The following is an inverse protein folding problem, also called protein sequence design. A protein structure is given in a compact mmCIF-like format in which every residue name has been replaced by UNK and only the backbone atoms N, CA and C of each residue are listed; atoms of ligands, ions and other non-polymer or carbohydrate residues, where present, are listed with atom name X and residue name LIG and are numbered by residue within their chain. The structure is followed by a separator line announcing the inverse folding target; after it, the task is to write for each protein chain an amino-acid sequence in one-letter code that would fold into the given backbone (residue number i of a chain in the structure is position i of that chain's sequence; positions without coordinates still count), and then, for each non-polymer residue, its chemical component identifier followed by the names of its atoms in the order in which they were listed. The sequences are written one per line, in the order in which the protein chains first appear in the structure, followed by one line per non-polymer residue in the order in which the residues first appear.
data_IF_918056241404
#
_entry.id   IF_918056241404
#
_cell.length_a   1.000
_cell.length_b   1.000
_cell.length_c   1.000
_cell.angle_alpha   90.00
_cell.angle_beta   90.00
_cell.angle_gamma   90.00
#
_symmetry.space_group_name_H-M   'P 1'
#
loop_
_entity.id
_entity.type
_entity.pdbx_description
1 polymer ?
#
# COMPACT_ATOMS: atom_id res chain seq x y z
N UNK A 1 29.18 5.74 -15.13
CA UNK A 1 28.35 6.03 -13.87
C UNK A 1 28.17 4.86 -12.82
N UNK A 2 28.43 4.53 -11.21
CA UNK A 2 27.86 4.23 -10.74
C UNK A 2 26.27 4.39 -10.37
N UNK A 3 25.37 3.69 -9.87
CA UNK A 3 24.85 4.15 -9.54
C UNK A 3 24.80 4.35 -7.62
N UNK A 4 23.99 5.36 -7.16
CA UNK A 4 23.98 5.79 -5.73
C UNK A 4 23.61 4.58 -4.77
N UNK A 5 24.54 3.58 -4.56
CA UNK A 5 24.52 3.10 -3.29
C UNK A 5 23.57 2.87 -1.96
N UNK A 6 22.25 2.78 -2.33
CA UNK A 6 21.41 2.88 -0.54
C UNK A 6 20.79 1.64 -0.46
N UNK A 7 20.55 0.65 -1.57
CA UNK A 7 19.78 -0.50 -1.05
C UNK A 7 20.79 -2.00 -1.09
N UNK A 8 20.36 -2.55 0.10
CA UNK A 8 21.18 -4.35 0.11
C UNK A 8 20.39 -4.88 -0.88
N UNK A 9 20.73 -5.19 -1.79
CA UNK A 9 20.13 -6.03 -2.78
C UNK A 9 20.80 -7.79 -2.75
N UNK A 10 19.43 -8.51 -2.96
CA UNK A 10 20.09 -10.22 -3.60
C UNK A 10 20.55 -10.39 -4.76
N UNK A 11 21.48 -11.49 -4.77
CA UNK A 11 21.95 -12.01 -5.98
C UNK A 11 20.88 -12.22 -6.77
N UNK A 12 20.01 -11.85 -7.57
CA UNK A 12 19.07 -12.11 -7.88
C UNK A 12 18.88 -11.01 -9.52
N UNK A 13 18.46 -11.52 -10.65
CA UNK A 13 18.54 -10.31 -11.85
C UNK A 13 17.25 -10.82 -12.21
N UNK A 14 15.61 -10.05 -12.10
CA UNK A 14 14.58 -10.86 -12.74
C UNK A 14 14.76 -9.84 -14.16
N UNK A 15 14.20 -10.82 -15.12
CA UNK A 15 14.41 -10.40 -16.51
C UNK A 15 12.72 -10.23 -17.07
N UNK A 16 11.77 -11.07 -16.60
CA UNK A 16 10.64 -11.54 -17.21
C UNK A 16 9.70 -12.15 -16.21
N UNK A 17 8.33 -11.88 -16.18
CA UNK A 17 7.42 -12.36 -15.24
C UNK A 17 6.13 -12.67 -15.63
N UNK A 18 5.79 -13.62 -15.38
CA UNK A 18 4.04 -13.85 -15.59
C UNK A 18 3.52 -14.80 -14.58
N UNK A 19 1.90 -13.82 -14.79
CA UNK A 19 1.10 -14.21 -13.39
C UNK A 19 2.03 -14.22 -12.15
N UNK A 20 2.29 -15.00 -11.00
CA UNK A 20 2.35 -14.71 -9.69
C UNK A 20 4.52 -15.43 -10.10
N UNK A 21 4.75 -15.34 -11.25
CA UNK A 21 6.53 -16.40 -11.13
C UNK A 21 7.23 -14.68 -12.04
N UNK A 22 8.22 -14.84 -11.79
CA UNK A 22 9.39 -14.39 -11.63
C UNK A 22 10.72 -14.94 -11.94
N UNK A 23 11.19 -14.34 -13.49
CA UNK A 23 12.08 -15.31 -13.91
C UNK A 23 13.69 -14.76 -13.85
N UNK A 24 14.43 -14.93 -13.63
CA UNK A 24 15.90 -14.32 -13.84
C UNK A 24 16.96 -14.35 -15.03
N UNK A 25 18.04 -13.66 -14.72
CA UNK A 25 18.64 -13.81 -16.37
C UNK A 25 19.01 -15.10 -16.49
N UNK A 26 19.40 -16.54 -15.37
CA UNK A 26 19.90 -17.71 -15.75
C UNK A 26 18.60 -18.48 -16.24
N UNK A 27 17.32 -18.25 -16.40
CA UNK A 27 16.03 -18.71 -16.29
C UNK A 27 15.58 -19.48 -14.97
N UNK A 28 15.93 -19.23 -13.58
CA UNK A 28 15.28 -19.64 -12.76
C UNK A 28 14.00 -19.34 -12.17
N UNK A 29 12.97 -19.73 -12.35
CA UNK A 29 11.58 -19.42 -11.81
C UNK A 29 11.47 -19.00 -10.76
N UNK A 30 10.92 -17.69 -10.07
CA UNK A 30 10.53 -17.76 -8.58
C UNK A 30 9.15 -17.42 -8.23
N UNK A 31 8.89 -18.07 -7.47
CA UNK A 31 7.43 -17.87 -7.05
C UNK A 31 7.09 -16.46 -6.24
N UNK A 32 6.65 -15.55 -6.62
CA UNK A 32 6.80 -13.95 -6.01
C UNK A 32 5.61 -13.75 -5.35
N UNK A 33 5.91 -14.58 -3.55
CA UNK A 33 4.79 -13.84 -2.44
C UNK A 33 5.22 -12.78 -1.83
N UNK A 34 5.59 -11.53 -2.74
CA UNK A 34 5.90 -10.05 -2.01
C UNK A 34 5.31 -9.20 -3.42
N UNK A 35 5.18 -8.96 -4.80
CA UNK A 35 4.60 -8.26 -5.36
C UNK A 35 5.57 -6.95 -5.68
N UNK A 36 6.89 -6.98 -5.21
CA UNK A 36 7.67 -5.65 -5.19
C UNK A 36 7.16 -4.76 -4.17
N UNK A 37 6.56 -4.95 -2.99
CA UNK A 37 6.24 -4.24 -1.91
C UNK A 37 4.79 -4.33 -2.05
N UNK A 38 3.64 -5.35 -2.91
CA UNK A 38 2.14 -5.52 -2.66
C UNK A 38 2.24 -4.23 -4.16
N UNK A 39 2.81 -3.98 -4.72
CA UNK A 39 2.76 -3.41 -6.05
C UNK A 39 2.06 -3.89 -7.13
N UNK A 40 2.46 -5.41 -7.08
CA UNK A 40 1.75 -6.25 -8.45
C UNK A 40 0.71 -6.67 -7.66
N UNK A 41 -0.23 -6.04 -8.27
CA UNK A 41 -1.35 -6.38 -8.02
C UNK A 41 -2.43 -7.80 -8.82
N UNK A 42 -2.45 -7.50 -10.06
CA UNK A 42 -2.77 -7.99 -10.83
C UNK A 42 -1.87 -9.62 -11.83
N UNK A 43 -0.87 -10.16 -11.50
CA UNK A 43 0.31 -10.55 -11.44
C UNK A 43 1.33 -10.14 -12.75
N UNK A 44 2.17 -10.68 -12.95
CA UNK A 44 2.89 -10.06 -13.49
C UNK A 44 2.76 -9.94 -14.88
N UNK A 45 2.90 -9.16 -16.18
CA UNK A 45 2.61 -9.41 -17.18
C UNK A 45 1.44 -9.79 -18.03
N UNK A 46 0.32 -9.29 -16.99
CA UNK A 46 -1.09 -9.87 -17.18
C UNK A 46 -1.34 -8.93 -18.56
N UNK A 47 -2.56 -9.63 -19.57
CA UNK A 47 -2.37 -10.05 -20.83
C UNK A 47 -3.13 -8.16 -21.10
N UNK A 48 -4.55 -8.39 -20.65
CA UNK A 48 -5.42 -6.97 -20.42
C UNK A 48 -4.58 -5.72 -20.21
N UNK A 49 -3.53 -6.32 -19.24
CA UNK A 49 -2.80 -4.88 -18.79
C UNK A 49 -1.65 -4.63 -19.72
N UNK A 50 -1.17 -5.37 -19.92
CA UNK A 50 -0.06 -5.06 -21.46
C UNK A 50 -0.62 -4.71 -22.91
N UNK A 51 -1.99 -5.54 -23.15
CA UNK A 51 -2.35 -4.72 -24.12
C UNK A 51 -3.11 -3.25 -24.36
N UNK A 52 -3.73 -2.81 -23.28
CA UNK A 52 -3.79 -1.86 -22.55
C UNK A 52 -2.76 -0.43 -22.80
N UNK A 53 -1.67 -0.67 -22.22
CA UNK A 53 -0.41 -0.01 -22.65
C UNK A 53 -0.04 0.17 -23.67
N UNK A 54 0.25 -1.28 -24.31
CA UNK A 54 0.62 -0.92 -26.11
C UNK A 54 -0.14 -0.24 -27.05
N UNK A 55 -1.58 -0.33 -26.55
CA UNK A 55 -2.91 0.50 -27.26
C UNK A 55 -2.59 1.89 -27.08
N UNK A 56 -2.58 2.23 -25.26
CA UNK A 56 -2.09 3.64 -25.50
C UNK A 56 -1.16 4.36 -25.78
N UNK A 57 0.30 3.57 -25.94
CA UNK A 57 1.40 4.03 -26.62
C UNK A 57 1.20 4.39 -28.07
N UNK A 58 0.44 3.33 -28.73
CA UNK A 58 0.27 3.64 -30.20
C UNK A 58 -0.62 4.92 -30.31
N UNK A 59 -1.63 5.41 -29.70
CA UNK A 59 -1.85 6.87 -29.54
C UNK A 59 -1.89 7.96 -28.53
N UNK A 60 -1.57 7.73 -27.50
CA UNK A 60 -0.83 9.18 -26.85
C UNK A 60 -0.46 9.08 -25.32
N UNK A 61 0.85 8.64 -25.04
CA UNK A 61 1.43 8.42 -23.99
C UNK A 61 1.16 9.71 -22.62
N UNK A 62 1.45 10.72 -23.47
CA UNK A 62 1.73 12.15 -22.15
C UNK A 62 1.13 13.18 -22.92
N UNK A 63 0.16 14.08 -22.37
CA UNK A 63 0.08 15.45 -22.53
C UNK A 63 -0.67 16.29 -21.13
N UNK A 64 -0.31 17.84 -21.32
CA UNK A 64 -0.40 18.40 -20.21
C UNK A 64 -1.47 18.35 -19.47
N UNK A 65 -1.74 18.36 -18.22
CA UNK A 65 -2.91 18.47 -17.32
C UNK A 65 -3.58 19.86 -17.71
N UNK A 66 -3.19 20.81 -18.31
CA UNK A 66 -4.19 21.89 -18.64
C UNK A 66 -5.00 21.53 -19.81
N UNK A 67 -5.18 20.42 -20.23
CA UNK A 67 -5.69 19.67 -21.01
C UNK A 67 -6.74 18.82 -21.09
N UNK A 68 -7.38 18.41 -21.41
CA UNK A 68 -8.78 17.12 -20.99
C UNK A 68 -8.22 16.02 -21.39
N UNK A 69 -8.37 15.43 -19.91
CA UNK A 69 -7.92 13.90 -20.34
C UNK A 69 -9.11 13.06 -19.60
N UNK A 70 -9.97 12.13 -21.00
CA UNK A 70 -11.31 11.36 -20.77
C UNK A 70 -10.96 10.25 -19.83
N UNK A 71 -9.52 9.64 -19.97
CA UNK A 71 -9.56 8.40 -19.50
C UNK A 71 -9.15 8.48 -17.85
N UNK A 72 -8.86 10.07 -17.53
CA UNK A 72 -8.76 10.63 -16.06
C UNK A 72 -10.60 10.05 -15.36
N UNK A 73 -11.58 10.86 -16.05
CA UNK A 73 -12.80 10.52 -16.05
C UNK A 73 -13.45 9.24 -15.83
N UNK A 74 -13.00 8.55 -16.57
CA UNK A 74 -13.17 6.97 -16.35
C UNK A 74 -12.10 6.38 -15.19
N UNK A 75 -11.31 6.57 -14.94
CA UNK A 75 -10.94 5.71 -13.50
C UNK A 75 -11.62 6.57 -12.60
N UNK A 76 -11.32 7.88 -12.55
CA UNK A 76 -12.37 8.32 -11.40
C UNK A 76 -13.43 7.25 -10.90
N UNK A 77 -14.42 7.19 -12.04
CA UNK A 77 -15.42 6.66 -11.95
C UNK A 77 -15.86 5.13 -11.96
N UNK A 78 -14.29 4.67 -12.66
CA UNK A 78 -14.27 3.18 -12.00
C UNK A 78 -13.85 3.07 -10.62
N UNK A 79 -13.35 3.69 -9.79
CA UNK A 79 -12.56 3.78 -8.93
C UNK A 79 -14.32 4.20 -8.08
N UNK A 80 -15.24 5.09 -8.26
CA UNK A 80 -16.06 4.94 -7.32
C UNK A 80 -16.82 3.75 -7.02
N UNK A 81 -17.56 2.96 -8.71
CA UNK A 81 -17.63 2.35 -8.58
C UNK A 81 -17.50 0.69 -8.20
N UNK A 82 -16.56 0.60 -7.74
CA UNK A 82 -15.70 -1.05 -7.22
C UNK A 82 -15.44 -0.80 -5.44
N UNK A 83 -15.10 0.91 -5.31
CA UNK A 83 -14.94 1.13 -3.97
C UNK A 83 -15.86 1.54 -3.68
N UNK A 84 -17.14 1.75 -4.09
CA UNK A 84 -18.60 2.76 -3.24
C UNK A 84 -18.25 3.98 -2.50
N UNK A 85 -16.92 4.90 -2.85
CA UNK A 85 -16.36 5.76 -1.95
C UNK A 85 -17.16 7.48 -2.95
N UNK A 86 -18.51 6.99 -2.57
CA UNK A 86 -19.88 7.68 -3.46
C UNK A 86 -19.32 9.38 -3.55
N UNK A 87 -18.94 10.06 -4.65
CA UNK A 87 -19.00 11.92 -4.54
C UNK A 87 -17.57 11.79 -4.01
N UNK A 88 -16.83 11.06 -4.18
CA UNK A 88 -15.41 11.96 -3.88
C UNK A 88 -14.91 12.37 -5.03
N UNK A 89 -14.21 13.32 -4.88
CA UNK A 89 -13.30 13.92 -6.18
C UNK A 89 -11.78 13.08 -6.24
N UNK A 90 -11.19 13.29 -7.19
CA UNK A 90 -9.67 12.26 -7.20
C UNK A 90 -8.79 13.32 -7.56
N UNK A 91 -8.11 13.47 -7.28
CA UNK A 91 -6.35 13.71 -7.67
C UNK A 91 -5.43 12.84 -7.91
N UNK A 92 -4.85 13.13 -9.10
CA UNK A 92 -4.06 11.97 -9.47
C UNK A 92 -2.33 12.34 -9.62
N UNK A 93 -1.81 11.97 -8.83
CA UNK A 93 -0.17 12.02 -8.79
C UNK A 93 0.87 10.55 -9.27
N UNK A 94 1.96 10.18 -8.87
CA UNK A 94 3.00 9.63 -9.87
C UNK A 94 3.16 8.16 -8.67
N UNK A 95 2.83 8.45 -7.49
CA UNK A 95 3.48 7.48 -6.11
C UNK A 95 2.93 7.91 -4.67
N UNK A 96 2.84 6.55 -3.91
CA UNK A 96 2.45 6.42 -2.54
C UNK A 96 2.89 7.65 -1.77
N UNK A 97 4.01 8.31 -1.79
CA UNK A 97 4.65 9.21 -0.86
C UNK A 97 4.06 10.64 -1.50
N UNK A 98 3.80 10.92 -2.49
CA UNK A 98 3.39 12.08 -3.61
C UNK A 98 1.61 12.32 -2.99
N UNK A 99 1.21 11.46 -3.15
CA UNK A 99 -0.50 11.19 -2.85
C UNK A 99 -0.18 11.43 -1.11
N UNK A 100 0.55 11.19 -0.51
CA UNK A 100 0.36 11.64 1.20
C UNK A 100 0.91 12.23 1.41
N UNK A 101 1.57 13.24 0.72
CA UNK A 101 2.25 14.47 0.73
C UNK A 101 1.34 15.49 0.54
N UNK A 102 0.44 15.22 -0.82
CA UNK A 102 -0.90 15.75 -1.06
C UNK A 102 -1.82 15.69 -0.06
N UNK A 103 -2.15 14.39 0.40
CA UNK A 103 -3.08 14.57 1.74
C UNK A 103 -3.34 15.85 2.46
N UNK A 104 -1.77 15.37 3.53
CA UNK A 104 -1.32 16.10 4.33
C UNK A 104 -1.19 17.77 3.91
N UNK A 105 -0.79 18.49 2.82
CA UNK A 105 -1.15 19.33 2.38
C UNK A 105 -2.29 20.00 2.34
N UNK A 106 -3.44 18.95 1.63
CA UNK A 106 -4.50 19.26 1.45
C UNK A 106 -5.35 19.86 2.61
N UNK A 107 -5.07 18.84 3.68
CA UNK A 107 -5.61 18.93 5.32
C UNK A 107 -5.46 19.99 5.76
N UNK A 108 -3.91 20.81 5.80
CA UNK A 108 -3.53 22.12 6.19
C UNK A 108 -3.98 23.30 5.44
N UNK A 109 -4.28 23.42 4.43
CA UNK A 109 -5.34 24.17 3.48
C UNK A 109 -6.99 24.13 3.77
N UNK A 110 -7.36 22.95 4.30
CA UNK A 110 -8.57 22.88 5.06
C UNK A 110 -8.68 23.56 5.85
N UNK A 111 -7.95 23.43 6.66
CA UNK A 111 -8.19 23.86 7.91
C UNK A 111 -7.27 24.90 8.65
N UNK A 112 -6.55 25.41 8.04
CA UNK A 112 -5.83 26.58 8.51
C UNK A 112 -4.05 25.84 9.20
N UNK A 113 -4.31 24.64 9.59
CA UNK A 113 -3.43 24.06 11.11
C UNK A 113 -2.22 23.71 10.30
N UNK A 114 -1.36 22.97 10.84
CA UNK A 114 0.17 22.49 10.68
C UNK A 114 0.41 21.23 11.15
N UNK A 115 -0.26 20.86 12.40
CA UNK A 115 0.16 19.54 13.01
C UNK A 115 0.09 18.56 12.70
N UNK A 116 0.68 17.55 12.54
CA UNK A 116 0.01 16.09 12.33
C UNK A 116 0.15 14.61 13.44
N UNK A 117 -0.87 13.93 13.34
CA UNK A 117 -0.62 13.29 14.25
C UNK A 117 -0.74 11.66 13.22
N UNK A 118 0.67 10.80 13.89
CA UNK A 118 0.47 9.77 13.19
C UNK A 118 0.99 8.90 14.15
N UNK A 119 1.72 7.57 13.60
CA UNK A 119 1.70 6.21 14.56
C UNK A 119 2.82 5.07 14.65
N UNK A 120 3.17 4.85 15.68
CA UNK A 120 4.96 4.19 15.99
C UNK A 120 4.50 2.97 15.03
N UNK A 121 5.55 2.74 14.43
CA UNK A 121 5.71 1.85 13.09
C UNK A 121 5.02 1.98 11.82
N UNK A 122 4.32 3.40 11.73
CA UNK A 122 3.91 3.84 10.36
C UNK A 122 4.70 4.47 9.25
N UNK A 123 4.40 4.13 8.39
CA UNK A 123 5.44 4.45 7.05
C UNK A 123 4.62 5.01 5.83
N UNK A 124 4.73 6.17 5.86
CA UNK A 124 4.07 7.24 4.97
C UNK A 124 4.44 7.33 3.55
N UNK A 125 5.78 7.30 3.35
CA UNK A 125 7.17 8.19 2.37
C UNK A 125 8.39 8.43 2.62
N UNK A 126 8.59 8.94 2.24
CA UNK A 126 10.20 9.18 1.70
C UNK A 126 10.17 10.65 1.11
N UNK A 127 9.30 11.45 0.90
CA UNK A 127 9.31 13.24 1.10
C UNK A 127 8.73 14.15 2.14
N UNK A 128 9.19 15.57 1.80
CA UNK A 128 9.24 15.88 3.11
C UNK A 128 8.14 15.51 4.48
N UNK A 129 6.99 16.01 4.42
CA UNK A 129 5.98 15.58 5.38
C UNK A 129 5.35 14.11 5.63
N UNK A 130 5.29 13.54 4.26
CA UNK A 130 5.30 12.23 4.30
C UNK A 130 6.36 11.45 5.13
N UNK A 131 7.62 11.84 5.17
CA UNK A 131 9.01 11.20 5.73
C UNK A 131 8.94 11.76 7.46
N UNK A 132 8.47 12.99 7.68
CA UNK A 132 8.25 13.15 8.98
C UNK A 132 7.10 12.88 9.34
N UNK A 133 5.75 12.20 9.14
CA UNK A 133 5.09 11.17 9.42
C UNK A 133 5.64 10.23 9.35
N UNK A 134 6.37 9.61 9.24
CA UNK A 134 7.26 8.37 9.12
C UNK A 134 7.59 8.00 10.16
N UNK A 135 7.54 6.74 11.33
CA UNK A 135 8.36 6.88 12.51
C UNK A 135 9.55 5.57 12.36
N UNK A 136 10.40 6.45 11.50
CA UNK A 136 11.73 5.93 11.45
C UNK A 136 12.71 7.24 11.07
N UNK A 137 13.74 7.25 12.44
CA UNK A 137 14.56 8.80 12.70
C UNK A 137 15.86 8.21 11.68
N UNK A 138 15.85 7.46 11.23
CA UNK A 138 17.09 7.22 9.96
C UNK A 138 17.02 7.68 8.92
N UNK A 139 15.86 7.97 8.63
CA UNK A 139 15.64 8.34 7.10
C UNK A 139 15.28 9.98 7.45
N UNK A 140 14.91 10.30 8.30
CA UNK A 140 14.22 11.98 8.31
C UNK A 140 15.68 12.68 8.35
N UNK A 141 15.93 13.30 7.44
CA UNK A 141 16.92 14.21 7.11
C UNK A 141 16.34 15.27 7.82
N UNK A 142 17.53 16.25 8.08
CA UNK A 142 17.71 17.20 8.67
C UNK A 142 16.38 18.61 8.67
N UNK A 143 15.92 18.92 7.39
CA UNK A 143 15.49 19.78 6.78
C UNK A 143 13.92 19.29 6.99
N UNK A 144 13.77 17.73 6.89
CA UNK A 144 12.42 17.12 7.42
C UNK A 144 12.18 17.05 8.80
N UNK A 145 12.90 17.83 9.52
CA UNK A 145 13.14 17.01 11.30
C UNK A 145 12.13 18.24 11.57
N UNK A 146 12.07 19.35 11.06
CA UNK A 146 11.12 21.01 11.02
C UNK A 146 9.50 20.62 10.83
N UNK A 147 9.04 19.62 10.48
CA UNK A 147 7.60 19.43 10.91
C UNK A 147 7.40 19.03 11.76
N UNK A 148 6.28 19.54 12.10
CA UNK A 148 5.29 19.14 13.45
C UNK A 148 4.48 17.60 13.35
N UNK A 149 4.78 16.93 13.86
CA UNK A 149 4.29 15.94 13.91
C UNK A 149 4.39 15.10 15.23
N UNK A 150 3.30 14.75 15.82
CA UNK A 150 3.36 13.60 16.65
C UNK A 150 2.95 12.40 16.48
N UNK A 151 4.24 11.08 16.66
CA UNK A 151 3.94 10.05 16.55
C UNK A 151 3.10 9.37 18.18
N UNK A 152 2.40 8.41 18.00
CA UNK A 152 1.69 7.73 19.36
C UNK A 152 1.63 6.87 19.28
N UNK A 153 1.34 5.96 20.25
CA UNK A 153 1.24 4.64 20.27
C UNK A 153 -0.09 4.26 19.18
N UNK A 154 -0.25 3.08 18.31
CA UNK A 154 -1.22 2.58 17.94
C UNK A 154 -2.00 1.98 18.88
N UNK A 155 -3.74 2.45 19.01
CA UNK A 155 -4.62 2.24 19.84
C UNK A 155 -4.70 3.51 20.95
N UNK A 156 -3.55 4.29 20.97
CA UNK A 156 -4.16 5.14 22.39
C UNK A 156 -4.96 6.31 22.21
N UNK A 157 -6.26 6.23 21.89
CA UNK A 157 -7.43 7.09 21.60
C UNK A 157 -7.28 8.25 22.79
N UNK A 158 -6.73 8.27 24.23
CA UNK A 158 -6.33 9.24 24.97
C UNK A 158 -5.32 9.86 24.52
N UNK A 159 -4.08 9.42 24.07
CA UNK A 159 -3.42 10.24 23.35
C UNK A 159 -3.93 11.54 22.19
N UNK A 160 -4.56 10.76 21.31
CA UNK A 160 -5.36 11.18 20.16
C UNK A 160 -6.04 12.61 20.82
N UNK A 161 -6.87 12.06 22.07
CA UNK A 161 -7.65 13.19 22.46
C UNK A 161 -7.16 14.32 22.59
N UNK A 162 -5.58 13.81 23.71
CA UNK A 162 -4.95 15.24 24.44
C UNK A 162 -4.17 16.19 23.44
N UNK A 163 -3.48 15.59 22.07
CA UNK A 163 -3.22 16.57 21.13
C UNK A 163 -3.92 17.07 20.10
N UNK A 164 -5.26 16.61 20.05
CA UNK A 164 -5.83 17.48 19.35
C UNK A 164 -6.52 18.64 20.36
N UNK A 165 -6.98 18.38 21.37
CA UNK A 165 -7.46 19.39 22.17
C UNK A 165 -6.35 21.13 22.14
N UNK A 166 -5.23 20.72 21.75
CA UNK A 166 -4.36 21.18 21.77
C UNK A 166 -4.71 22.51 20.20
N UNK A 167 -5.50 22.21 19.41
CA UNK A 167 -6.54 22.95 18.77
C UNK A 167 -5.50 23.10 17.23
N UNK A 168 -4.05 23.14 17.17
CA UNK A 168 -3.44 23.03 16.05
C UNK A 168 -2.77 21.44 15.03
N UNK A 169 -3.94 20.48 15.76
CA UNK A 169 -3.41 19.61 14.11
C UNK A 169 -4.57 19.68 13.37
N UNK A 170 -3.87 19.51 11.83
CA UNK A 170 -4.02 20.10 10.50
C UNK A 170 -5.35 18.17 10.01
N UNK A 171 -4.21 16.98 10.45
CA UNK A 171 -4.75 16.07 10.18
C UNK A 171 -4.01 14.33 11.15
N UNK A 172 -5.08 13.78 10.90
CA UNK A 172 -4.50 12.37 11.62
C UNK A 172 -4.20 11.49 10.39
N UNK A 173 -3.25 11.15 10.25
CA UNK A 173 -2.84 10.07 9.22
C UNK A 173 -2.45 8.89 9.72
N UNK A 174 -2.95 7.21 9.67
CA UNK A 174 -2.69 6.04 9.83
C UNK A 174 -3.05 5.11 8.52
N UNK A 175 -2.58 4.19 8.47
CA UNK A 175 -2.55 2.73 8.09
C UNK A 175 -3.16 1.73 8.66
N UNK A 176 -4.38 1.29 7.82
CA UNK A 176 -5.63 0.44 9.21
C UNK A 176 -4.52 -1.04 9.03
N UNK A 177 -3.39 -1.28 8.34
CA UNK A 177 -3.04 -2.20 8.25
C UNK A 177 -1.59 -1.85 8.07
N UNK A 178 -0.29 -1.51 9.04
CA UNK A 178 0.79 -1.01 8.57
C UNK A 178 1.89 -1.85 8.09
N UNK A 179 2.19 -1.48 6.91
CA UNK A 179 2.50 -2.49 5.87
C UNK A 179 3.94 -2.29 6.38
N UNK A 180 5.04 -1.68 6.72
CA UNK A 180 6.45 -1.64 6.79
C UNK A 180 6.26 -2.05 7.89
N UNK A 181 5.70 -1.50 8.91
CA UNK A 181 6.29 -1.69 10.32
C UNK A 181 5.94 -3.79 11.05
N UNK A 182 4.81 -3.87 10.61
CA UNK A 182 4.87 -5.97 10.69
C UNK A 182 3.14 -5.74 10.99
N UNK A 183 2.56 -4.94 9.84
CA UNK A 183 0.91 -5.61 9.64
C UNK A 183 -0.03 -5.51 10.93
N UNK A 184 0.44 -4.95 11.99
CA UNK A 184 -0.24 -4.27 13.04
C UNK A 184 -1.81 -3.81 12.67
N UNK A 185 -2.32 -3.91 13.32
CA UNK A 185 -3.74 -3.17 12.90
C UNK A 185 -4.30 -2.55 14.07
N UNK A 186 -5.01 -1.45 13.98
CA UNK A 186 -5.70 -0.93 14.98
C UNK A 186 -7.09 -1.75 15.46
N UNK A 187 -7.43 -1.24 17.04
CA UNK A 187 -8.81 -1.87 17.02
C UNK A 187 -10.34 -1.23 16.19
N UNK A 188 -11.17 -1.64 16.06
CA UNK A 188 -12.51 -0.60 15.18
C UNK A 188 -12.94 0.25 16.26
N UNK A 189 -12.83 -0.14 17.78
CA UNK A 189 -13.34 1.44 18.51
C UNK A 189 -11.89 2.53 18.36
N UNK A 190 -11.15 1.84 17.96
CA UNK A 190 -9.67 3.00 18.30
C UNK A 190 -9.88 3.69 16.53
N UNK A 191 -10.50 3.21 15.29
CA UNK A 191 -10.36 3.88 14.01
C UNK A 191 -11.50 4.79 14.32
N UNK A 192 -12.50 4.04 15.08
CA UNK A 192 -14.08 4.94 15.25
C UNK A 192 -13.61 6.08 15.94
N UNK A 193 -13.22 5.81 17.36
CA UNK A 193 -12.84 7.17 17.83
C UNK A 193 -12.07 7.89 17.49
N UNK A 194 -11.26 8.04 16.46
CA UNK A 194 -10.81 8.93 15.65
C UNK A 194 -11.68 9.47 14.82
N UNK A 195 -12.46 8.75 14.12
CA UNK A 195 -13.05 9.51 13.17
C UNK A 195 -13.89 10.42 13.73
N UNK A 196 -14.60 9.95 14.63
CA UNK A 196 -15.30 11.12 16.13
C UNK A 196 -14.26 12.12 16.54
N UNK A 197 -13.91 11.89 16.67
CA UNK A 197 -12.44 13.31 17.12
C UNK A 197 -11.95 14.04 16.54
N UNK A 198 -11.64 13.56 14.54
CA UNK A 198 -11.41 14.38 13.49
C UNK A 198 -12.64 15.26 13.40
N UNK A 199 -13.99 14.52 13.45
CA UNK A 199 -15.20 15.71 13.27
C UNK A 199 -15.16 16.68 14.09
N UNK A 200 -15.28 16.43 15.20
CA UNK A 200 -15.18 17.21 16.50
C UNK A 200 -13.98 18.00 16.69
N UNK A 201 -12.91 18.18 16.14
CA UNK A 201 -11.69 19.03 16.62
C UNK A 201 -11.16 20.05 15.06
N UNK A 202 -12.07 19.60 14.29
CA UNK A 202 -11.98 20.19 12.34
C UNK A 202 -10.73 19.39 12.18
N UNK A 203 -10.22 18.71 12.02
CA UNK A 203 -8.67 17.95 11.80
C UNK A 203 -9.41 16.54 10.79
N UNK A 204 -8.41 16.41 9.69
CA UNK A 204 -8.65 15.68 8.93
C UNK A 204 -8.06 14.40 8.82
N UNK A 205 -9.22 13.15 8.39
CA UNK A 205 -8.95 12.08 9.16
C UNK A 205 -8.34 11.29 7.28
N UNK A 206 -7.12 10.55 7.55
CA UNK A 206 -6.45 10.50 6.35
C UNK A 206 -5.86 8.90 6.54
N UNK A 207 -6.95 8.66 5.58
CA UNK A 207 -6.57 6.58 5.59
C UNK A 207 -6.05 6.19 4.54
N UNK A 208 -4.24 5.91 4.83
CA UNK A 208 -3.53 5.40 3.74
C UNK A 208 -3.12 3.75 3.40
N UNK A 209 -4.01 4.07 2.38
CA UNK A 209 -4.88 3.10 1.45
C UNK A 209 -3.53 2.56 0.36
N UNK A 210 -2.02 3.23 0.45
CA UNK A 210 -1.24 3.06 -0.35
C UNK A 210 -0.78 1.55 -0.65
N UNK A 211 -0.67 1.10 0.70
CA UNK A 211 -0.72 -0.40 0.35
C UNK A 211 -1.83 -1.91 0.81
N UNK A 212 -2.78 -1.32 1.56
CA UNK A 212 -3.75 -1.98 1.54
C UNK A 212 -4.84 -1.59 0.85
N UNK A 213 -5.17 -0.94 -0.17
CA UNK A 213 -6.29 -0.60 -0.86
C UNK A 213 -6.00 -1.78 -2.45
N UNK A 214 -7.10 -1.42 -2.94
CA UNK A 214 -7.28 -2.33 -4.56
C UNK A 214 -7.23 -3.78 -4.67
N UNK A 215 -7.97 -4.21 -3.29
CA UNK A 215 -8.64 -5.47 -2.61
C UNK A 215 -7.87 -6.05 -2.09
N UNK A 216 -6.40 -5.64 -1.58
CA UNK A 216 -5.59 -6.96 -1.06
C UNK A 216 -6.44 -6.85 0.59
N UNK A 217 -6.55 -6.33 1.23
CA UNK A 217 -7.36 -6.77 2.56
C UNK A 217 -8.70 -7.63 2.61
N UNK A 218 -9.14 -7.84 1.17
CA UNK A 218 -10.49 -8.24 1.09
C UNK A 218 -11.51 -7.77 0.65
N UNK A 219 -11.73 -6.40 0.93
CA UNK A 219 -12.09 -5.44 0.60
C UNK A 219 -11.53 -4.21 -0.57
N UNK A 220 -11.88 -3.39 -1.04
CA UNK A 220 -11.61 -2.48 -2.37
C UNK A 220 -10.43 -1.79 -1.17
N UNK A 221 -10.69 -0.86 -0.16
CA UNK A 221 -10.16 -0.46 0.99
C UNK A 221 -10.11 -1.10 2.24
N UNK A 222 -9.23 -0.87 2.66
CA UNK A 222 -9.00 -1.73 4.28
C UNK A 222 -9.86 -0.68 5.57
N UNK A 223 -10.00 0.58 5.34
CA UNK A 223 -11.13 1.13 6.05
C UNK A 223 -12.50 0.54 6.33
N UNK A 224 -12.68 0.08 5.14
CA UNK A 224 -13.76 -0.46 5.17
C UNK A 224 -14.23 -2.13 5.72
N UNK A 225 -13.90 -2.42 6.31
CA UNK A 225 -13.82 -3.17 7.58
C UNK A 225 -14.22 -2.73 8.72
N UNK A 226 -14.48 -1.17 8.61
CA UNK A 226 -15.02 -0.74 10.02
C UNK A 226 -15.73 0.61 9.35
N UNK A 227 -16.79 1.23 10.80
CA UNK A 227 -17.63 2.10 10.71
C UNK A 227 -16.98 3.56 10.62
N UNK A 228 -16.20 4.00 9.24
CA UNK A 228 -15.57 5.35 9.40
C UNK A 228 -15.61 5.90 8.38
N UNK A 229 -15.34 7.01 8.12
CA UNK A 229 -15.40 7.95 7.23
C UNK A 229 -14.51 8.78 6.51
N UNK A 230 -13.38 8.24 6.06
CA UNK A 230 -11.88 9.15 5.94
C UNK A 230 -12.20 10.81 4.81
N UNK A 231 -11.83 11.42 5.44
CA UNK A 231 -11.44 12.28 4.73
C UNK A 231 -10.71 12.60 3.71
N UNK A 232 -9.37 11.87 3.32
CA UNK A 232 -8.82 11.62 1.92
C UNK A 232 -7.98 10.58 2.32
N UNK A 233 -8.07 9.86 1.07
CA UNK A 233 -7.86 8.19 0.76
C UNK A 233 -6.38 8.61 0.28
N UNK A 234 -5.39 8.54 0.50
CA UNK A 234 -4.25 8.26 -0.55
C UNK A 234 -3.95 7.00 -1.11
N UNK A 235 -3.76 6.80 -2.08
CA UNK A 235 -3.49 5.35 -3.33
C UNK A 235 -2.55 5.37 -4.40
N UNK A 236 -2.18 3.68 -4.14
CA UNK A 236 -0.73 4.17 -5.12
C UNK A 236 -0.56 2.46 -5.22
N UNK A 237 0.69 1.66 -5.51
CA UNK A 237 0.86 0.58 -5.61
C UNK A 237 0.23 -0.52 -6.66
N UNK A 238 -0.52 -0.80 -5.66
CA UNK A 238 -1.34 -1.75 -6.61
C UNK A 238 -2.60 -1.13 -7.28
N UNK A 239 -2.58 -0.20 -7.63
CA UNK A 239 -3.38 0.60 -8.34
C UNK A 239 -2.86 0.59 -10.10
N UNK A 240 -1.41 0.72 -9.97
CA UNK A 240 -0.69 0.44 -11.10
C UNK A 240 0.07 -0.33 -11.70
N UNK A 241 -0.18 -1.92 -10.74
CA UNK A 241 0.45 -2.97 -11.21
C UNK A 241 1.66 -2.82 -11.76
N UNK A 242 2.79 -2.03 -11.17
CA UNK A 242 4.00 -1.34 -11.86
C UNK A 242 4.11 -0.38 -12.40
N UNK A 243 2.76 0.57 -12.66
CA UNK A 243 3.30 1.31 -13.72
C UNK A 243 3.20 2.73 -12.40
N UNK A 244 3.97 3.66 -12.42
CA UNK A 244 3.66 4.79 -11.51
C UNK A 244 2.74 5.61 -11.66
N UNK A 245 1.88 5.27 -10.42
CA UNK A 245 0.89 6.20 -10.59
C UNK A 245 0.31 6.12 -9.08
N UNK A 246 -0.27 7.53 -8.86
CA UNK A 246 -0.67 7.29 -7.47
C UNK A 246 -1.57 8.06 -7.06
N UNK A 247 -2.30 8.87 -6.67
CA UNK A 247 -3.22 9.64 -6.02
C UNK A 247 -4.47 9.79 -4.59
N UNK A 248 -5.10 10.41 -4.53
CA UNK A 248 -5.89 10.92 -3.12
C UNK A 248 -7.53 10.91 -3.66
N UNK A 249 -8.48 9.92 -2.73
CA UNK A 249 -9.90 10.48 -2.84
C UNK A 249 -9.77 11.30 -1.80
N UNK A 250 -10.88 12.18 -2.22
CA UNK A 250 -10.99 13.81 -1.59
C UNK A 250 -12.82 13.40 -1.34
N UNK A 251 -12.82 13.73 0.36
CA UNK A 251 -14.62 13.71 0.84
C UNK A 251 -14.85 15.43 0.20
N UNK A 252 -16.00 15.07 -0.82
CA UNK A 252 -17.01 16.53 -1.21
C UNK A 252 -17.01 17.52 -0.29
N UNK A 253 -16.75 17.74 1.18
CA UNK A 253 -16.68 18.55 2.53
C UNK A 253 -15.48 19.29 2.00
N UNK A 254 -14.37 18.90 0.69
CA UNK A 254 -13.48 19.57 1.08
C UNK A 254 -13.08 20.17 -0.82
N UNK A 255 -13.40 21.64 -0.48
CA UNK A 255 -14.03 22.76 -1.59
C UNK A 255 -12.58 22.70 -2.40
N UNK A 256 -12.36 22.05 -3.69
CA UNK A 256 -10.85 22.59 -4.51
C UNK A 256 -10.79 24.28 -4.99
N UNK A 257 -9.45 24.47 -5.08
CA UNK A 257 -9.28 25.80 -5.74
C UNK A 257 -8.05 25.49 -6.69
N UNK A 258 -8.41 26.30 -7.97
CA UNK A 258 -7.08 26.13 -8.24
C UNK A 258 -5.57 26.12 -8.03
N UNK A 259 -4.70 25.71 -8.45
CA UNK A 259 -3.12 25.92 -7.82
C UNK A 259 -3.27 25.12 -6.42
N UNK A 260 -4.39 24.65 -5.67
CA UNK A 260 -3.87 24.18 -4.36
C UNK A 260 -2.89 22.77 -4.35
N UNK A 261 -3.45 21.97 -5.72
CA UNK A 261 -2.34 20.63 -5.80
C UNK A 261 -1.88 20.92 -7.33
N UNK A 262 -0.68 20.21 -7.65
CA UNK A 262 -0.42 20.11 -8.70
C UNK A 262 0.63 19.00 -9.44
N UNK A 263 0.81 18.62 -10.71
CA UNK A 263 1.76 17.60 -11.05
C UNK A 263 1.66 18.04 -12.61
N UNK A 264 2.75 17.66 -12.59
CA UNK A 264 3.10 17.54 -14.41
C UNK A 264 3.02 15.98 -15.06
N UNK A 265 2.99 14.88 -13.82
CA UNK A 265 3.01 13.69 -14.63
C UNK A 265 1.50 12.70 -14.52
N UNK A 266 1.35 13.13 -13.06
CA UNK A 266 -0.02 12.45 -12.72
C UNK A 266 -0.94 12.72 -13.32
N UNK A 267 -1.54 11.03 -13.56
CA UNK A 267 -3.08 11.01 -14.31
C UNK A 267 -2.44 11.07 -15.60
N UNK A 268 -1.25 11.28 -16.08
CA UNK A 268 -1.27 10.66 -17.81
C UNK A 268 -1.88 9.65 -18.58
N UNK A 269 -2.06 9.98 -19.37
CA UNK A 269 -2.80 8.36 -20.51
C UNK A 269 -2.53 7.12 -19.94
N UNK A 270 -0.82 6.81 -20.41
CA UNK A 270 -0.38 5.66 -19.82
C UNK A 270 -0.95 5.66 -18.66
N UNK A 271 -0.10 6.17 -17.58
CA UNK A 271 -0.77 5.81 -16.37
C UNK A 271 -2.46 5.30 -15.91
N UNK A 272 -3.34 6.47 -16.32
CA UNK A 272 -4.65 6.02 -16.60
C UNK A 272 -5.18 5.04 -17.23
N UNK A 273 -4.27 4.33 -18.13
CA UNK A 273 -4.90 3.28 -19.03
C UNK A 273 -4.51 2.12 -18.12
N UNK A 274 -3.43 2.15 -17.74
CA UNK A 274 -2.55 1.13 -16.89
C UNK A 274 -3.55 0.66 -15.61
N UNK A 275 -4.09 1.58 -14.57
CA UNK A 275 -4.90 1.72 -13.85
C UNK A 275 -6.40 1.86 -13.73
N UNK A 276 -6.69 1.84 -15.23
CA UNK A 276 -8.10 1.48 -15.77
C UNK A 276 -7.88 -0.35 -15.68
N UNK A 277 -7.14 -0.78 -16.51
CA UNK A 277 -6.70 -2.46 -17.07
C UNK A 277 -6.58 -2.87 -15.59
N UNK A 278 -5.55 -2.04 -14.78
CA UNK A 278 -6.00 -3.00 -13.17
C UNK A 278 -7.51 -3.30 -12.58
N UNK A 279 -8.23 -2.08 -12.42
CA UNK A 279 -9.55 -2.18 -12.12
C UNK A 279 -10.40 -2.80 -12.83
N UNK A 280 -10.31 -3.10 -14.50
CA UNK A 280 -11.08 -4.08 -15.07
C UNK A 280 -10.71 -5.22 -14.71
N UNK A 281 -9.54 -5.75 -14.47
CA UNK A 281 -9.36 -7.36 -14.15
C UNK A 281 -9.18 -7.56 -12.53
N UNK A 282 -9.70 -6.45 -11.94
CA UNK A 282 -9.78 -6.64 -10.65
C UNK A 282 -11.24 -7.27 -9.95
N UNK A 283 -11.73 -6.34 -10.99
CA UNK A 283 -13.48 -6.76 -10.97
C UNK A 283 -13.86 -8.13 -12.12
N UNK A 284 -13.23 -8.35 -13.47
CA UNK A 284 -13.29 -8.94 -14.02
C UNK A 284 -13.44 -10.79 -13.50
N UNK A 285 -12.46 -10.72 -13.26
CA UNK A 285 -11.41 -12.13 -12.57
C UNK A 285 -11.85 -12.39 -10.99
N UNK A 286 -12.77 -11.05 -10.24
CA UNK A 286 -13.23 -11.58 -9.07
C UNK A 286 -12.47 -11.67 -7.77
N UNK A 287 -11.28 -10.84 -8.28
CA UNK A 287 -10.08 -10.80 -7.44
C UNK A 287 -10.25 -10.74 -6.11
N UNK A 288 -11.34 -9.79 -5.42
CA UNK A 288 -11.33 -9.58 -3.93
C UNK A 288 -12.24 -10.54 -3.18
N UNK A 289 -12.89 -11.60 -4.27
CA UNK A 289 -13.18 -12.92 -3.39
C UNK A 289 -12.45 -14.12 -3.42
N UNK A 290 -11.39 -13.88 -4.44
CA UNK A 290 -10.15 -14.87 -4.57
C UNK A 290 -9.49 -14.24 -3.12
N UNK A 291 -8.97 -13.59 -2.86
CA UNK A 291 -8.27 -12.70 -1.91
C UNK A 291 -8.98 -13.48 -0.64
N UNK A 292 -10.58 -13.53 -0.56
CA UNK A 292 -10.88 -14.46 0.60
C UNK A 292 -10.96 -15.09 0.94
N UNK A 293 -10.90 -16.31 0.15
CA UNK A 293 -10.53 -17.74 0.38
C UNK A 293 -9.15 -18.02 0.70
N UNK A 294 -8.39 -17.23 -0.77
CA UNK A 294 -7.17 -17.52 -0.38
C UNK A 294 -6.52 -17.30 0.85
N UNK A 295 -6.98 -16.06 1.49
CA UNK A 295 -6.65 -15.92 3.04
C UNK A 295 -7.03 -16.74 3.81
N UNK A 296 -7.98 -17.35 3.97
CA UNK A 296 -8.86 -18.09 4.79
C UNK A 296 -7.83 -19.96 4.26
N UNK A 297 -7.64 -19.93 3.11
CA UNK A 297 -6.76 -21.45 3.02
C UNK A 297 -5.20 -21.23 3.62
N UNK A 298 -4.46 -19.84 3.15
CA UNK A 298 -3.41 -19.24 3.76
C UNK A 298 -3.03 -19.15 5.27
N UNK A 299 -3.97 -19.06 5.94
CA UNK A 299 -4.27 -18.82 7.18
C UNK A 299 -4.20 -20.54 7.88
N UNK A 300 -4.91 -21.22 7.91
CA UNK A 300 -5.42 -22.77 7.87
C UNK A 300 -4.58 -23.34 7.39
N UNK A 301 -3.59 -23.23 6.49
CA UNK A 301 -1.79 -23.73 6.61
C UNK A 301 -1.01 -23.06 7.35
N UNK A 302 -0.22 -21.51 7.61
CA UNK A 302 -0.40 -21.43 8.52
C UNK A 302 -0.05 -21.39 9.84
N UNK A 303 -1.29 -22.11 10.91
CA UNK A 303 -1.69 -22.81 12.02
C UNK A 303 -1.36 -23.98 12.22
N UNK A 304 -1.00 -24.80 10.91
CA UNK A 304 -0.19 -25.69 11.28
C UNK A 304 1.25 -26.24 11.32
N UNK A 305 1.91 -25.04 11.21
CA UNK A 305 3.76 -24.94 11.14
C UNK A 305 3.69 -24.40 12.84
N UNK A 306 4.09 -25.18 13.86
CA UNK A 306 4.38 -24.78 15.38
C UNK A 306 5.25 -23.76 15.60
N UNK A 307 6.43 -23.20 14.81
CA UNK A 307 7.39 -22.56 15.11
C UNK A 307 6.65 -21.18 14.45
N UNK A 308 5.47 -20.77 13.87
CA UNK A 308 5.10 -19.81 13.25
C UNK A 308 4.23 -19.52 14.62
N UNK A 309 4.66 -18.75 15.65
CA UNK A 309 3.72 -17.39 16.57
C UNK A 309 2.17 -16.88 16.95
N UNK A 310 2.74 -16.15 15.86
CA UNK A 310 1.46 -15.30 15.19
C UNK A 310 0.97 -14.94 13.91
N UNK A 311 0.12 -15.02 13.31
CA UNK A 311 -0.34 -14.51 12.11
C UNK A 311 -1.07 -13.04 12.03
N UNK A 312 -0.14 -11.71 11.20
CA UNK A 312 -0.78 -10.55 11.21
C UNK A 312 -1.32 -10.36 10.03
N UNK A 313 -2.00 -9.22 9.98
CA UNK A 313 -2.33 -8.52 8.72
C UNK A 313 -4.15 -9.26 8.86
N UNK A 314 -3.97 -9.34 7.68
CA UNK A 314 -5.97 -9.39 6.79
C UNK A 314 -5.99 -9.49 5.29
N UNK A 315 -6.42 -10.33 4.63
CA UNK A 315 -6.51 -10.65 3.20
C UNK A 315 -5.39 -11.51 3.01
N UNK A 316 -4.48 -11.00 1.27
CA UNK A 316 -3.18 -11.15 1.03
C UNK A 316 -2.12 -10.10 1.38
N UNK A 317 -2.64 -9.70 2.82
CA UNK A 317 -1.66 -8.93 3.26
C UNK A 317 -1.59 -9.16 4.72
N UNK A 318 -0.50 -10.50 4.59
CA UNK A 318 -0.14 -11.56 5.80
C UNK A 318 0.80 -11.30 6.22
N UNK A 319 1.48 -11.36 7.66
CA UNK A 319 2.69 -11.50 8.48
C UNK A 319 2.86 -12.92 8.97
N UNK A 320 3.53 -13.69 8.91
CA UNK A 320 4.48 -15.00 9.48
C UNK A 320 5.25 -14.78 10.71
N UNK A 321 4.70 -14.11 11.98
CA UNK A 321 5.71 -14.35 13.30
C UNK A 321 6.55 -15.26 13.65
N UNK A 322 7.52 -15.26 14.08
CA UNK A 322 8.43 -16.27 14.41
C UNK A 322 8.94 -15.76 16.12
N UNK A 323 9.89 -16.67 16.64
CA UNK A 323 10.67 -16.51 17.99
C UNK A 323 11.97 -15.60 17.54
N UNK A 324 12.34 -15.93 16.16
CA UNK A 324 13.66 -15.51 15.97
C UNK A 324 13.67 -14.56 14.86
N UNK A 325 14.69 -14.11 14.58
CA UNK A 325 14.77 -13.25 13.34
C UNK A 325 14.90 -13.98 11.79
N UNK A 326 13.51 -13.52 11.09
CA UNK A 326 13.80 -14.35 9.69
C UNK A 326 14.68 -13.97 8.60
N UNK A 327 15.28 -12.84 8.61
CA UNK A 327 16.56 -12.73 7.96
C UNK A 327 17.58 -14.11 7.35
N UNK A 328 17.73 -15.07 7.73
CA UNK A 328 18.37 -16.08 7.01
C UNK A 328 17.61 -16.99 6.44
N UNK A 329 16.12 -17.14 7.19
CA UNK A 329 15.07 -17.85 6.27
C UNK A 329 14.66 -17.41 4.88
N UNK A 330 14.40 -15.95 5.09
CA UNK A 330 14.32 -15.32 3.75
C UNK A 330 15.21 -15.45 2.75
N UNK A 331 16.71 -15.29 3.38
CA UNK A 331 17.82 -15.66 2.00
C UNK A 331 17.38 -17.43 1.79
N UNK A 332 17.27 -18.10 2.43
CA UNK A 332 17.20 -19.10 2.44
C UNK A 332 16.11 -19.80 1.40
N UNK A 333 14.64 -19.27 1.67
CA UNK A 333 13.87 -19.20 0.62
C UNK A 333 13.84 -18.58 -0.73
N UNK A 334 14.67 -17.86 -0.55
CA UNK A 334 15.09 -16.90 -2.09
C UNK A 334 16.14 -17.89 -3.01
N UNK A 335 17.60 -18.55 -2.29
CA UNK A 335 18.65 -19.27 -3.10
C UNK A 335 18.23 -20.49 -3.36
N UNK A 336 17.38 -20.91 -1.87
CA UNK A 336 17.54 -22.48 -2.04
C UNK A 336 15.91 -22.85 -2.96
N UNK A 337 15.20 -21.99 -2.14
CA UNK A 337 13.81 -22.57 -2.51
C UNK A 337 13.19 -21.36 -3.84
N UNK A 338 13.57 -20.55 -4.12
CA UNK A 338 13.24 -20.02 -5.68
C UNK A 338 11.92 -19.01 -5.17
N UNK A 339 11.77 -18.75 -3.68
CA UNK A 339 10.56 -17.70 -3.25
C UNK A 339 10.86 -16.36 -2.60
N UNK A 340 10.45 -15.07 -3.40
CA UNK A 340 10.32 -14.13 -2.89
C UNK A 340 9.50 -13.92 -1.64
N UNK A 341 9.92 -12.91 -0.81
CA UNK A 341 9.19 -12.93 0.66
C UNK A 341 9.90 -11.55 0.99
N UNK A 342 9.10 -10.87 1.87
CA UNK A 342 8.82 -9.39 2.43
C UNK A 342 9.98 -9.27 3.59
N UNK A 343 10.45 -8.13 4.39
CA UNK A 343 10.80 -8.29 5.68
C UNK A 343 9.50 -6.94 6.11
N UNK A 344 10.00 -6.73 7.39
CA UNK A 344 9.19 -5.36 8.27
C UNK A 344 10.23 -4.98 8.82
N UNK A 345 9.73 -3.98 9.82
CA UNK A 345 10.70 -3.64 10.99
C UNK A 345 10.61 -4.20 11.62
N UNK A 346 9.77 -5.08 12.23
CA UNK A 346 9.75 -6.41 13.01
C UNK A 346 10.53 -7.38 12.43
N UNK A 347 12.08 -7.49 12.86
CA UNK A 347 12.80 -8.45 11.81
C UNK A 347 12.46 -9.93 12.16
N UNK A 348 11.41 -10.07 13.42
CA UNK A 348 10.99 -11.56 13.43
C UNK A 348 9.58 -11.73 12.71
N UNK A 349 9.24 -11.01 11.65
CA UNK A 349 8.01 -11.40 10.76
C UNK A 349 8.62 -11.08 9.30
N UNK A 350 8.06 -12.21 8.47
CA UNK A 350 8.11 -12.25 6.99
C UNK A 350 6.77 -12.09 6.69
N UNK A 351 6.86 -11.19 5.90
CA UNK A 351 5.38 -10.89 5.06
C UNK A 351 5.52 -11.45 3.93
N UNK A 352 4.05 -11.76 3.62
CA UNK A 352 3.49 -12.62 2.48
C UNK A 352 2.42 -11.40 1.66
N UNK A 353 2.86 -10.69 0.62
CA UNK A 353 2.18 -10.07 -0.17
C UNK A 353 1.99 -10.71 -1.70
N UNK A 354 1.46 -11.70 -1.53
CA UNK A 354 1.49 -12.14 -3.28
C UNK A 354 0.71 -11.24 -4.57
N UNK A 355 0.49 -11.73 -5.56
CA UNK A 355 -0.39 -10.75 -6.35
C UNK A 355 -1.71 -11.30 -5.93
N UNK A 356 -3.21 -10.60 -5.83
CA UNK A 356 -4.59 -11.37 -5.59
C UNK A 356 -4.72 -12.52 -6.65
N UNK A 357 -3.89 -12.48 -7.68
CA UNK A 357 -4.42 -14.01 -8.58
C UNK A 357 -3.94 -15.26 -8.14
N UNK A 358 -3.39 -15.46 -6.74
CA UNK A 358 -2.54 -16.38 -6.23
C UNK A 358 -3.70 -17.40 -6.12
N UNK A 359 -2.93 -19.27 -6.18
CA UNK A 359 -4.15 -20.04 -6.53
C UNK A 359 -3.84 -20.90 -4.81
N UNK A 360 -3.97 -21.98 -4.87
CA UNK A 360 -4.33 -22.69 -3.72
C UNK A 360 -2.93 -23.82 -4.00
N UNK A 361 -2.70 -24.21 -4.82
CA UNK A 361 -1.25 -24.40 -5.55
C UNK A 361 0.20 -23.67 -5.10
N UNK A 362 -0.02 -22.64 -5.98
CA UNK A 362 1.05 -21.98 -4.53
C UNK A 362 1.34 -21.62 -3.89
N UNK A 363 0.60 -21.63 -2.91
CA UNK A 363 0.49 -21.92 -1.21
C UNK A 363 1.26 -22.90 -0.89
N UNK A 364 0.50 -24.26 -1.27
CA UNK A 364 0.73 -25.44 -1.00
C UNK A 364 2.64 -25.47 -1.42
N UNK A 365 3.52 -24.68 -2.52
CA UNK A 365 4.10 -24.82 -2.69
C UNK A 365 5.20 -23.97 -1.37
N UNK A 366 4.73 -22.76 -1.31
CA UNK A 366 5.28 -22.24 -0.13
C UNK A 366 5.18 -22.78 0.52
N UNK A 367 4.39 -23.55 1.52
CA UNK A 367 4.55 -23.66 2.60
C UNK A 367 5.38 -25.07 2.65
N UNK A 368 5.02 -25.94 1.50
CA UNK A 368 6.68 -26.92 1.43
C UNK A 368 7.59 -26.47 2.12
N UNK A 369 8.09 -25.57 0.56
CA UNK A 369 9.13 -24.98 0.87
C UNK A 369 9.24 -24.01 2.09
N UNK A 370 8.89 -23.51 2.90
CA UNK A 370 8.83 -22.95 4.21
C UNK A 370 9.24 -24.04 5.37
N UNK A 371 8.50 -25.35 5.46
CA UNK A 371 8.51 -26.60 6.09
C UNK A 371 10.15 -26.95 5.94
N UNK A 372 10.54 -27.32 4.81
CA UNK A 372 11.83 -27.44 4.01
C UNK A 372 13.03 -26.71 4.63
N UNK A 373 12.92 -25.32 4.84
CA UNK A 373 13.59 -24.39 5.08
C UNK A 373 13.76 -24.33 6.83
N UNK A 374 12.57 -24.43 7.01
CA UNK A 374 12.89 -24.11 8.77
C UNK A 374 13.27 -25.54 9.52
N UNK A 375 13.38 -26.46 8.36
CA UNK A 375 13.93 -28.04 9.24
C UNK A 375 15.14 -28.07 8.90
N UNK A 376 16.24 -27.55 8.18
CA UNK A 376 17.18 -27.28 7.68
C UNK A 376 18.58 -26.30 8.76
N UNK A 377 17.16 -25.21 9.49
CA UNK A 377 17.99 -24.12 10.26
C UNK A 377 17.79 -24.66 11.50
N UNK A 378 16.82 -26.26 12.00
CA UNK A 378 17.39 -26.85 13.32
C UNK A 378 18.30 -27.75 13.15
#
# INVERSE_FOLDING_TARGET
MPLFDVYPLYNVTPVSGKGIHVYDDKGVEYLDLYGGHAVISIGHAHPNYVQAIKNQLDHLGFYSNAIQNPLQKQLADKIEALSGCKDYELFLCNSGAEANENALKLASFKTGKKRVIAFNNGFHGRTSAAVAATDNKNIIAPINAQQAVAILPLNDIEGVKTELEKGDVCAVIVEFIQGVGGLDQGSAEFFEAIDKLCKANNTMFIADEVQSGYGRSGKFFAFQHYNVTPDIIPIAKGMGNGFPIGGILIHPDIESKYGMLGTTFGGNHLACAAGLAVLNTIESEHLMDNVNVMSDYFIGMAKTIPQIKNIKGRGLMLGLEFDFEVGQLRKDLIYNHHMFTGGAANKKLLRILPPLNIEKTHIDQFFEALKKALSANN
#
